data_IF_667894386200
#
_entry.id   IF_667894386200
#
_cell.length_a   1.000
_cell.length_b   1.000
_cell.length_c   1.000
_cell.angle_alpha   90.00
_cell.angle_beta   90.00
_cell.angle_gamma   90.00
#
_symmetry.space_group_name_H-M   'P 1'
#
loop_
_entity.id
_entity.type
_entity.pdbx_description
1 polymer ?
#
# COMPACT_ATOMS: atom_id res chain seq x y z
N UNK A 1 -19.93 9.38 3.91
CA UNK A 1 -20.55 9.14 2.40
C UNK A 1 -19.44 8.51 1.45
N UNK A 2 -19.67 7.19 0.97
CA UNK A 2 -18.57 6.59 0.37
C UNK A 2 -19.11 7.32 -0.90
N UNK A 3 -17.58 7.78 -1.42
CA UNK A 3 -17.48 8.30 -2.65
C UNK A 3 -17.56 7.11 -3.62
N UNK A 4 -18.30 6.92 -4.27
CA UNK A 4 -18.51 5.82 -5.37
C UNK A 4 -18.40 6.25 -7.12
N UNK A 5 -17.24 7.20 -6.85
CA UNK A 5 -17.05 7.72 -8.39
C UNK A 5 -16.10 7.07 -9.21
N UNK A 6 -16.25 5.85 -9.47
CA UNK A 6 -15.73 5.01 -10.53
C UNK A 6 -15.01 5.98 -11.71
N UNK A 7 -13.94 7.00 -12.05
CA UNK A 7 -13.20 6.85 -13.05
C UNK A 7 -13.03 6.47 -13.78
N UNK A 8 -13.75 6.51 -15.22
CA UNK A 8 -13.72 6.27 -16.56
C UNK A 8 -12.12 6.18 -17.10
N UNK A 9 -11.92 5.66 -17.73
CA UNK A 9 -10.58 5.59 -18.77
C UNK A 9 -10.30 6.95 -18.85
N UNK A 10 -11.14 7.62 -19.90
CA UNK A 10 -11.16 8.98 -20.72
C UNK A 10 -11.33 9.93 -19.80
N UNK A 11 -12.18 9.94 -18.31
CA UNK A 11 -11.27 10.85 -17.04
C UNK A 11 -9.82 10.81 -16.85
N UNK A 12 -9.58 9.86 -16.58
CA UNK A 12 -7.93 9.64 -16.20
C UNK A 12 -6.90 9.80 -17.23
N UNK A 13 -7.48 9.63 -18.15
CA UNK A 13 -6.34 10.45 -19.56
C UNK A 13 -6.13 11.50 -19.18
N UNK A 14 -7.67 12.30 -19.42
CA UNK A 14 -7.60 13.67 -19.04
C UNK A 14 -7.08 14.49 -17.92
N UNK A 15 -7.40 13.82 -16.61
CA UNK A 15 -6.64 13.87 -15.28
C UNK A 15 -4.95 13.76 -15.63
N UNK A 16 -4.34 12.94 -16.45
CA UNK A 16 -2.88 12.78 -16.44
C UNK A 16 -2.45 13.92 -17.46
N UNK A 17 -3.39 14.51 -18.08
CA UNK A 17 -2.77 15.08 -19.42
C UNK A 17 -2.84 16.76 -18.94
N UNK A 18 -3.21 16.82 -17.57
CA UNK A 18 -3.36 18.23 -16.79
C UNK A 18 -2.21 18.63 -16.95
N UNK A 19 -2.03 20.16 -16.92
CA UNK A 19 -0.82 20.65 -16.11
C UNK A 19 -0.61 20.38 -14.94
N UNK A 20 1.45 20.21 -14.60
CA UNK A 20 1.38 19.90 -12.99
C UNK A 20 0.32 21.02 -12.11
N UNK A 21 0.58 22.37 -12.63
CA UNK A 21 -0.05 23.22 -11.73
C UNK A 21 -1.16 23.15 -11.51
N UNK A 22 -2.27 22.42 -12.37
CA UNK A 22 -3.81 22.14 -12.32
C UNK A 22 -3.36 20.55 -10.82
N UNK A 23 -2.71 20.13 -11.58
CA UNK A 23 -2.79 18.25 -10.48
C UNK A 23 -2.53 18.77 -9.30
N UNK A 24 -1.51 19.86 -9.01
CA UNK A 24 -1.00 20.00 -8.05
C UNK A 24 -2.37 20.84 -6.88
N UNK A 25 -2.78 21.99 -7.55
CA UNK A 25 -4.41 22.49 -7.01
C UNK A 25 -5.16 21.36 -6.67
N UNK A 26 -5.36 20.55 -7.44
CA UNK A 26 -6.76 19.48 -7.19
C UNK A 26 -6.07 18.44 -5.97
N UNK A 27 -4.55 18.37 -5.82
CA UNK A 27 -4.42 17.44 -5.01
C UNK A 27 -4.30 18.87 -3.49
N UNK A 28 -4.17 19.38 -3.42
CA UNK A 28 -4.42 20.25 -2.36
C UNK A 28 -5.83 20.25 -1.80
N UNK A 29 -6.57 20.82 -2.62
CA UNK A 29 -8.25 21.09 -2.34
C UNK A 29 -8.74 19.44 -1.86
N UNK A 30 -7.90 17.96 -2.42
CA UNK A 30 -8.15 16.87 -1.85
C UNK A 30 -7.59 16.81 -0.32
N UNK A 31 -6.82 16.78 0.35
CA UNK A 31 -5.72 17.14 1.10
C UNK A 31 -6.77 18.48 2.21
N UNK A 32 -7.03 19.27 1.31
CA UNK A 32 -8.44 20.36 2.02
C UNK A 32 -9.27 19.93 2.63
N UNK A 33 -9.83 19.26 2.13
CA UNK A 33 -11.36 18.98 1.88
C UNK A 33 -11.24 17.84 3.02
N UNK A 34 -10.43 16.95 3.59
CA UNK A 34 -9.64 15.82 4.24
C UNK A 34 -9.56 15.98 5.44
N UNK A 35 -8.64 16.83 5.75
CA UNK A 35 -8.50 17.67 6.83
C UNK A 35 -9.54 18.49 7.25
N UNK A 36 -10.41 19.25 6.30
CA UNK A 36 -11.78 19.91 7.37
C UNK A 36 -12.65 18.85 7.47
N UNK A 37 -13.01 17.59 7.15
CA UNK A 37 -13.96 16.61 7.67
C UNK A 37 -13.10 16.18 9.15
N UNK A 38 -11.90 16.09 8.72
CA UNK A 38 -11.00 15.29 10.13
C UNK A 38 -10.00 15.94 11.10
N UNK A 39 -10.02 17.36 10.82
CA UNK A 39 -9.11 18.04 11.55
C UNK A 39 -7.56 17.92 11.57
N UNK A 40 -6.70 18.64 11.45
CA UNK A 40 -5.27 18.34 10.82
C UNK A 40 -4.86 17.59 11.99
N UNK A 41 -5.12 17.59 13.39
CA UNK A 41 -4.90 16.24 14.67
C UNK A 41 -4.94 15.19 14.00
N UNK A 42 -6.21 15.05 13.54
CA UNK A 42 -6.69 13.76 13.23
C UNK A 42 -6.43 13.22 11.48
N UNK A 43 -5.64 13.48 10.80
CA UNK A 43 -4.82 12.87 10.01
C UNK A 43 -3.52 13.01 9.46
N UNK A 44 -2.50 11.88 9.44
CA UNK A 44 -1.69 11.51 8.98
C UNK A 44 -1.03 11.08 7.34
N UNK A 45 0.00 11.16 6.94
CA UNK A 45 0.24 10.50 5.94
C UNK A 45 1.02 9.47 5.88
N UNK A 46 0.57 8.64 5.43
CA UNK A 46 1.43 6.95 5.50
C UNK A 46 2.49 7.03 4.35
N UNK A 47 3.92 7.43 5.11
CA UNK A 47 5.15 7.97 4.76
C UNK A 47 5.92 6.39 4.57
N UNK A 48 6.29 5.82 3.16
CA UNK A 48 7.05 4.75 3.01
C UNK A 48 8.33 5.04 2.79
N UNK A 49 8.63 6.42 2.58
CA UNK A 49 10.05 6.88 1.84
C UNK A 49 10.12 6.44 0.65
N UNK A 50 8.94 6.10 -0.41
CA UNK A 50 9.02 6.01 -1.87
C UNK A 50 8.72 7.20 -2.11
N UNK A 51 8.98 7.56 -3.42
CA UNK A 51 8.44 9.14 -4.21
C UNK A 51 7.13 9.37 -3.91
N UNK A 52 5.88 8.28 -4.59
CA UNK A 52 4.70 9.06 -4.32
C UNK A 52 4.62 9.02 -2.91
N UNK A 53 4.51 8.90 -1.46
CA UNK A 53 4.27 8.91 -0.40
C UNK A 53 5.35 10.21 -0.09
N UNK A 54 6.34 10.65 -0.83
CA UNK A 54 6.93 11.71 -0.05
C UNK A 54 6.36 13.31 -0.95
N UNK A 55 6.13 12.77 -2.31
CA UNK A 55 4.83 14.06 -2.99
C UNK A 55 3.91 14.12 -1.75
N UNK A 56 3.11 13.33 -1.58
CA UNK A 56 2.12 13.32 -0.62
C UNK A 56 2.10 14.06 0.78
N UNK A 57 3.42 13.86 1.10
CA UNK A 57 3.81 14.43 2.50
C UNK A 57 4.62 15.74 2.09
N UNK A 58 4.99 16.12 1.54
CA UNK A 58 5.10 17.39 0.55
C UNK A 58 3.76 18.20 0.38
N UNK A 59 3.29 17.74 -0.39
CA UNK A 59 1.84 18.51 -0.44
C UNK A 59 0.95 18.98 0.84
N UNK A 60 0.73 18.04 1.57
CA UNK A 60 0.00 17.68 3.26
C UNK A 60 0.59 18.75 3.47
N UNK A 61 2.08 19.36 4.00
CA UNK A 61 2.83 19.72 4.64
C UNK A 61 2.92 21.39 3.98
N UNK A 62 2.19 21.28 3.12
CA UNK A 62 2.26 22.70 2.14
C UNK A 62 0.72 23.43 2.30
N UNK A 63 -0.16 22.42 2.47
CA UNK A 63 -1.92 22.78 3.20
C UNK A 63 -1.32 22.91 5.01
N UNK A 64 -0.36 22.87 5.62
CA UNK A 64 -0.52 22.67 7.22
C UNK A 64 1.11 21.73 7.25
N UNK A 65 2.10 22.42 8.05
CA UNK A 65 2.74 21.69 8.22
C UNK A 65 3.13 20.95 9.74
N UNK A 66 2.06 21.15 10.58
CA UNK A 66 1.68 20.01 11.45
C UNK A 66 1.21 18.53 11.16
N UNK A 67 0.88 18.41 9.70
CA UNK A 67 0.53 17.30 9.20
C UNK A 67 1.62 16.03 9.47
N UNK A 68 1.52 15.03 10.65
CA UNK A 68 2.37 14.39 10.75
C UNK A 68 2.98 13.33 9.53
N UNK A 69 3.98 12.86 9.63
CA UNK A 69 4.44 11.68 8.65
C UNK A 69 4.28 10.16 9.72
N UNK A 70 3.60 9.04 9.64
CA UNK A 70 4.17 7.94 10.44
C UNK A 70 4.53 6.45 9.08
N UNK A 71 5.61 5.94 9.95
CA UNK A 71 6.44 5.14 8.80
C UNK A 71 5.72 3.73 9.84
N UNK A 72 6.13 2.82 8.72
CA UNK A 72 6.05 1.50 9.32
C UNK A 72 7.63 0.59 9.45
N UNK A 73 8.07 0.90 10.05
CA UNK A 73 9.77 0.28 9.95
C UNK A 73 9.34 -1.50 10.29
N UNK A 74 8.77 -2.22 9.46
CA UNK A 74 8.60 -3.64 9.26
C UNK A 74 10.42 -4.11 9.87
N UNK A 75 11.37 -3.88 9.88
CA UNK A 75 12.61 -4.20 9.87
C UNK A 75 12.98 -4.98 8.08
N UNK A 76 11.93 -4.69 6.81
CA UNK A 76 12.16 -5.45 5.43
C UNK A 76 12.67 -4.25 4.69
N UNK A 77 12.65 -2.98 5.08
CA UNK A 77 13.14 -2.14 4.23
C UNK A 77 14.53 -1.72 4.12
N UNK A 78 14.83 -1.44 3.02
CA UNK A 78 16.53 -1.17 2.61
C UNK A 78 16.92 -0.23 3.61
N UNK A 79 18.18 0.00 3.89
CA UNK A 79 18.62 0.35 4.88
C UNK A 79 18.74 1.73 4.76
N UNK A 80 18.85 2.40 3.60
CA UNK A 80 18.80 3.51 2.64
C UNK A 80 17.36 4.21 3.52
N UNK A 81 16.37 3.69 3.31
CA UNK A 81 15.15 3.93 3.19
C UNK A 81 14.75 3.98 4.37
N UNK A 82 15.25 3.52 5.47
CA UNK A 82 15.56 4.12 6.83
C UNK A 82 16.12 5.27 7.25
N UNK A 83 17.21 5.63 6.69
CA UNK A 83 17.86 6.62 6.52
C UNK A 83 17.62 7.77 6.07
N UNK A 84 16.96 7.26 4.38
CA UNK A 84 16.28 8.66 4.91
C UNK A 84 15.05 9.16 5.25
N UNK A 85 13.68 8.59 5.33
CA UNK A 85 12.96 8.65 6.61
C UNK A 85 13.00 9.31 7.99
N UNK A 86 14.58 8.81 8.14
CA UNK A 86 14.90 9.48 9.83
C UNK A 86 15.73 11.13 9.11
N UNK A 87 15.48 11.59 8.05
CA UNK A 87 16.01 13.13 7.56
C UNK A 87 14.33 13.71 7.59
N UNK A 88 13.51 13.27 8.01
CA UNK A 88 12.28 14.31 8.07
C UNK A 88 11.81 14.77 9.30
N UNK A 89 11.51 15.87 9.29
CA UNK A 89 10.93 15.67 11.09
C UNK A 89 9.54 15.49 10.94
N UNK A 90 9.24 15.75 12.13
CA UNK A 90 7.43 14.88 12.39
C UNK A 90 6.86 14.08 11.60
N UNK A 91 7.58 12.90 12.16
CA UNK A 91 7.62 11.44 11.39
C UNK A 91 7.59 10.72 12.62
N UNK A 92 6.52 10.09 12.69
CA UNK A 92 5.88 8.76 13.87
C UNK A 92 6.49 7.71 13.12
N UNK A 93 7.38 6.63 13.42
CA UNK A 93 8.23 5.79 13.26
C UNK A 93 7.47 4.68 14.02
N UNK A 94 6.75 4.12 13.73
CA UNK A 94 5.76 2.20 14.28
C UNK A 94 6.72 1.32 13.93
N UNK A 95 6.75 0.32 15.06
CA UNK A 95 7.68 -1.16 14.71
C UNK A 95 6.41 -1.90 15.25
N UNK A 96 6.61 -3.34 14.60
CA UNK A 96 5.53 -4.14 15.02
C UNK A 96 6.12 -4.80 16.16
N UNK A 97 5.18 -4.79 17.20
CA UNK A 97 5.67 -6.09 18.63
C UNK A 97 6.46 -7.12 18.51
N UNK A 98 6.56 -8.14 17.15
CA UNK A 98 7.56 -8.94 16.81
C UNK A 98 8.30 -8.58 15.84
N UNK A 99 10.06 -8.91 15.68
CA UNK A 99 10.55 -8.14 14.38
C UNK A 99 10.59 -9.71 14.04
N UNK A 100 10.98 -9.11 12.20
CA UNK A 100 10.83 -10.76 11.75
C UNK A 100 11.62 -11.96 11.75
N UNK A 101 12.77 -11.68 12.73
CA UNK A 101 13.49 -12.65 13.17
C UNK A 101 12.91 -13.70 14.18
N UNK A 102 12.25 -12.88 15.13
CA UNK A 102 11.12 -13.49 15.96
C UNK A 102 10.16 -14.71 15.56
N UNK A 103 9.53 -13.91 14.16
CA UNK A 103 8.69 -14.44 13.40
C UNK A 103 9.23 -15.30 12.86
N UNK A 104 9.90 -15.35 12.22
CA UNK A 104 10.36 -16.65 11.32
C UNK A 104 11.05 -17.52 12.14
N UNK A 105 11.26 -16.96 13.51
CA UNK A 105 12.31 -18.86 14.57
C UNK A 105 10.78 -19.38 14.84
N UNK A 106 9.75 -18.76 15.39
CA UNK A 106 8.64 -19.01 16.05
C UNK A 106 7.90 -20.08 15.27
N UNK A 107 7.37 -19.28 13.64
CA UNK A 107 6.23 -19.72 13.01
C UNK A 107 6.83 -20.07 11.74
N UNK A 108 8.55 -19.88 11.38
CA UNK A 108 8.87 -20.28 10.00
C UNK A 108 8.01 -19.19 8.85
N UNK A 109 9.12 -18.99 8.09
CA UNK A 109 9.17 -18.54 6.96
C UNK A 109 7.66 -18.31 6.56
N UNK A 110 7.38 -17.25 6.18
CA UNK A 110 5.74 -16.38 5.45
C UNK A 110 6.04 -17.03 4.06
N UNK A 111 5.11 -17.29 3.17
CA UNK A 111 4.63 -18.13 1.93
C UNK A 111 6.01 -17.57 0.93
N UNK A 112 5.77 -18.47 -0.21
CA UNK A 112 7.16 -17.46 -0.68
C UNK A 112 6.89 -16.96 -1.74
N UNK A 113 5.22 -16.30 -1.99
CA UNK A 113 5.30 -14.95 -2.46
C UNK A 113 3.41 -14.58 -2.37
N UNK A 114 3.11 -13.64 -2.03
CA UNK A 114 2.01 -12.55 -1.94
C UNK A 114 0.74 -13.77 -3.25
N UNK A 115 0.95 -14.20 -3.53
CA UNK A 115 0.12 -15.16 -4.30
C UNK A 115 -0.51 -16.27 -4.41
N UNK A 116 0.80 -16.84 -3.56
CA UNK A 116 0.61 -17.98 -2.92
C UNK A 116 -0.49 -17.68 -1.49
N UNK A 117 0.01 -16.74 -1.03
CA UNK A 117 -0.58 -16.22 0.35
C UNK A 117 -2.11 -16.13 0.07
N UNK A 118 -2.62 -15.34 -0.79
CA UNK A 118 -3.80 -14.58 -1.58
C UNK A 118 -4.53 -16.34 -1.66
N UNK A 119 -4.38 -16.84 -2.07
CA UNK A 119 -4.58 -18.47 -2.92
C UNK A 119 -5.13 -19.41 -1.84
N UNK A 120 -4.04 -19.47 -0.32
CA UNK A 120 -4.01 -20.00 0.45
C UNK A 120 -5.32 -19.28 1.36
N UNK A 121 -5.60 -18.51 1.68
CA UNK A 121 -6.16 -17.91 2.30
C UNK A 121 -8.13 -17.77 1.67
N UNK A 122 -7.74 -17.62 0.35
CA UNK A 122 -9.11 -17.78 -0.52
C UNK A 122 -9.74 -19.36 -0.50
N UNK A 123 -8.60 -20.14 -0.84
CA UNK A 123 -8.92 -21.49 -0.51
C UNK A 123 -9.76 -22.25 0.92
N UNK A 124 -8.90 -21.08 2.00
CA UNK A 124 -10.01 -21.39 3.22
C UNK A 124 -11.22 -21.08 3.37
N UNK A 125 -11.15 -20.09 2.42
CA UNK A 125 -12.74 -19.72 2.07
C UNK A 125 -13.74 -20.45 1.01
N UNK A 126 -13.06 -21.34 0.81
CA UNK A 126 -13.89 -22.03 -0.05
C UNK A 126 -14.00 -21.93 -1.49
N UNK A 127 -13.39 -20.61 -2.08
CA UNK A 127 -13.03 -19.66 -3.44
C UNK A 127 -12.79 -20.67 -4.42
N UNK A 128 -13.79 -21.33 -5.42
CA UNK A 128 -13.58 -22.42 -6.37
C UNK A 128 -12.28 -21.90 -7.21
N UNK A 129 -11.69 -20.64 -7.59
CA UNK A 129 -10.78 -20.38 -8.08
C UNK A 129 -9.38 -20.20 -7.25
N UNK A 130 -9.32 -20.37 -5.98
CA UNK A 130 -8.31 -20.91 -4.89
C UNK A 130 -8.05 -22.51 -5.37
N UNK A 131 -9.33 -23.66 -4.70
CA UNK A 131 -9.22 -24.57 -5.00
C UNK A 131 -8.37 -25.10 -6.26
N UNK A 132 -8.33 -24.59 -7.97
CA UNK A 132 -8.36 -25.15 -8.70
C UNK A 132 -6.70 -24.35 -9.17
N UNK A 133 -6.17 -23.21 -8.50
CA UNK A 133 -4.82 -22.69 -8.29
C UNK A 133 -3.90 -23.86 -7.65
N UNK A 134 -4.70 -24.03 -6.56
CA UNK A 134 -3.60 -24.80 -5.77
C UNK A 134 -3.21 -26.46 -6.45
N UNK A 135 -4.28 -26.70 -7.04
CA UNK A 135 -4.24 -28.07 -7.64
C UNK A 135 -3.58 -27.75 -8.71
N UNK A 136 -3.19 -26.99 -9.57
CA UNK A 136 -2.19 -26.61 -10.87
C UNK A 136 -3.15 -26.34 -11.77
N UNK A 137 -4.53 -25.58 -11.44
CA UNK A 137 -5.69 -25.57 -12.62
C UNK A 137 -5.53 -24.52 -12.97
N UNK A 138 -6.16 -23.91 -14.26
CA UNK A 138 -6.38 -22.34 -14.44
C UNK A 138 -7.63 -22.19 -13.68
N UNK A 139 -8.50 -21.30 -14.60
CA UNK A 139 -9.84 -20.72 -14.37
C UNK A 139 -10.86 -21.65 -14.71
N UNK A 140 -10.55 -22.94 -15.60
CA UNK A 140 -11.37 -23.15 -16.42
C UNK A 140 -11.62 -24.73 -15.73
N UNK A 141 -10.56 -25.14 -15.10
CA UNK A 141 -10.26 -26.43 -14.50
C UNK A 141 -8.90 -27.56 -15.33
N UNK A 142 -8.41 -26.38 -16.27
CA UNK A 142 -7.30 -27.08 -17.42
C UNK A 142 -5.81 -27.09 -16.39
N UNK A 143 -5.48 -28.04 -17.01
CA UNK A 143 -3.84 -27.64 -16.37
C UNK A 143 -3.05 -26.73 -16.52
N UNK A 144 -2.64 -25.60 -15.69
CA UNK A 144 -1.96 -24.40 -15.88
C UNK A 144 -0.53 -24.69 -16.16
N UNK A 145 -0.18 -23.83 -17.12
CA UNK A 145 1.72 -23.32 -17.05
C UNK A 145 2.48 -22.79 -15.80
N UNK A 146 1.53 -22.48 -15.03
CA UNK A 146 2.24 -22.19 -13.80
C UNK A 146 2.22 -23.48 -12.80
N UNK A 147 1.51 -24.90 -12.79
CA UNK A 147 1.64 -26.04 -11.93
C UNK A 147 2.42 -26.31 -10.83
N UNK A 148 3.97 -26.13 -11.52
CA UNK A 148 5.00 -26.78 -10.49
C UNK A 148 5.36 -25.47 -9.45
N UNK A 149 4.83 -24.12 -9.80
CA UNK A 149 5.09 -23.44 -8.00
C UNK A 149 3.51 -23.35 -7.35
N UNK A 150 3.32 -24.49 -7.47
CA UNK A 150 2.30 -25.22 -6.36
C UNK A 150 2.40 -25.95 -6.04
N UNK A 151 3.17 -26.84 -6.37
CA UNK A 151 3.63 -28.17 -6.46
C UNK A 151 4.85 -28.50 -5.10
N UNK A 152 4.27 -28.28 -4.00
CA UNK A 152 5.61 -28.73 -2.48
C UNK A 152 4.82 -29.04 -1.88
#
# INVERSE_FOLDING_TARGET
>A
MAYKHVLTKEELRYRQSLPLSIKERMSLERIREFCNMYGVDGVYVSFSGGLDSLVTLHLSRRFDSNIKGVFIDTWLEHPEIRKFVRCFSNIDVIKPEKDLKTIVNQDGWCFPSKDISEAIESYRLGKKWAVNKLNGLDKNGNPSKYRERYKK
#
